data_IF_617502712462
#
_entry.id   IF_617502712462
#
_cell.length_a   1.000
_cell.length_b   1.000
_cell.length_c   1.000
_cell.angle_alpha   90.00
_cell.angle_beta   90.00
_cell.angle_gamma   90.00
#
_symmetry.space_group_name_H-M   'P 1'
#
loop_
_entity.id
_entity.type
_entity.pdbx_description
1 polymer ?
#
# COMPACT_ATOMS: atom_id res chain seq x y z
N UNK A 1 -52.79 -17.18 -13.09
CA UNK A 1 -52.39 -16.65 -14.05
C UNK A 1 -53.45 -16.79 -15.56
N UNK A 2 -54.31 -16.89 -15.12
CA UNK A 2 -55.28 -16.58 -16.87
C UNK A 2 -56.47 -15.77 -16.62
N UNK A 3 -56.56 -14.46 -15.33
CA UNK A 3 -56.86 -13.20 -15.77
C UNK A 3 -56.49 -11.61 -15.82
N UNK A 4 -55.19 -11.86 -15.98
CA UNK A 4 -54.67 -10.55 -16.44
C UNK A 4 -54.39 -10.46 -18.24
N UNK A 5 -54.82 -11.22 -18.69
CA UNK A 5 -54.94 -11.09 -19.97
C UNK A 5 -56.43 -10.45 -20.85
N UNK A 6 -57.42 -10.90 -19.88
CA UNK A 6 -58.55 -10.63 -20.66
C UNK A 6 -59.03 -9.01 -20.88
N UNK A 7 -58.22 -7.95 -20.22
CA UNK A 7 -58.35 -6.73 -20.00
C UNK A 7 -57.72 -5.59 -20.70
N UNK A 8 -56.76 -6.07 -21.58
CA UNK A 8 -56.30 -5.69 -22.35
C UNK A 8 -56.83 -5.84 -23.61
N UNK A 9 -57.47 -6.82 -24.01
CA UNK A 9 -58.00 -6.78 -25.40
C UNK A 9 -59.50 -5.71 -25.90
N UNK A 10 -59.82 -5.89 -24.66
CA UNK A 10 -60.91 -4.58 -24.61
C UNK A 10 -61.17 -2.99 -25.33
N UNK A 11 -59.65 -2.30 -25.01
CA UNK A 11 -58.99 -1.01 -25.23
C UNK A 11 -58.79 -1.11 -26.51
N UNK A 12 -58.71 -1.91 -27.44
CA UNK A 12 -57.83 -1.81 -28.79
C UNK A 12 -58.99 -1.59 -30.12
N UNK A 13 -60.66 -1.37 -29.63
CA UNK A 13 -61.49 -1.47 -31.01
C UNK A 13 -62.36 0.09 -30.37
N UNK A 14 -61.71 1.39 -30.55
CA UNK A 14 -62.82 2.49 -30.59
C UNK A 14 -61.97 3.70 -30.97
N UNK A 15 -62.03 3.89 -32.03
CA UNK A 15 -61.71 5.14 -32.94
C UNK A 15 -60.09 5.43 -33.70
N UNK A 16 -59.75 4.89 -34.84
CA UNK A 16 -59.10 5.30 -36.32
C UNK A 16 -59.96 6.60 -36.62
N UNK A 17 -59.09 7.54 -35.70
CA UNK A 17 -59.35 9.06 -36.39
C UNK A 17 -58.81 10.16 -35.33
N UNK A 18 -57.29 9.97 -34.90
CA UNK A 18 -56.31 10.92 -34.73
C UNK A 18 -54.95 10.19 -34.31
N UNK A 19 -54.57 9.93 -35.29
CA UNK A 19 -53.15 9.65 -35.11
C UNK A 19 -51.97 10.82 -34.71
N UNK A 20 -52.27 11.08 -33.40
CA UNK A 20 -51.39 11.48 -32.29
C UNK A 20 -50.00 11.09 -32.66
N UNK A 21 -49.10 11.65 -33.40
CA UNK A 21 -47.46 11.40 -33.48
C UNK A 21 -47.20 11.77 -32.00
N UNK A 22 -46.97 10.90 -31.23
CA UNK A 22 -46.32 11.46 -30.12
C UNK A 22 -44.27 11.18 -30.63
N UNK A 23 -43.64 12.16 -30.33
CA UNK A 23 -42.56 11.77 -30.58
C UNK A 23 -41.38 11.02 -30.36
N UNK A 24 -41.47 9.82 -30.49
CA UNK A 24 -40.45 8.58 -30.67
C UNK A 24 -39.10 9.35 -30.25
N UNK A 25 -39.27 9.89 -29.19
CA UNK A 25 -37.89 11.38 -28.43
C UNK A 25 -37.77 11.07 -27.39
N UNK A 26 -38.26 10.06 -26.58
CA UNK A 26 -37.51 10.03 -25.17
C UNK A 26 -37.67 8.27 -24.51
N UNK A 27 -37.27 7.77 -25.64
CA UNK A 27 -36.43 6.86 -25.14
C UNK A 27 -34.71 7.02 -25.31
N UNK A 28 -34.40 8.58 -24.85
CA UNK A 28 -33.06 8.33 -24.68
C UNK A 28 -32.37 7.98 -23.60
N UNK A 29 -31.96 6.95 -23.31
CA UNK A 29 -30.92 6.64 -22.54
C UNK A 29 -31.09 6.63 -20.91
N UNK A 30 -32.43 5.35 -20.81
CA UNK A 30 -31.81 4.96 -19.53
C UNK A 30 -30.49 4.48 -19.42
N UNK A 31 -29.40 5.32 -19.50
CA UNK A 31 -27.94 4.78 -18.44
C UNK A 31 -28.23 3.44 -17.57
N UNK A 32 -27.67 2.48 -17.88
CA UNK A 32 -27.86 1.89 -16.40
C UNK A 32 -26.48 2.32 -16.07
N UNK A 33 -26.76 2.94 -14.72
CA UNK A 33 -25.79 3.05 -13.54
C UNK A 33 -24.86 2.36 -13.71
N UNK A 34 -23.36 2.99 -14.22
CA UNK A 34 -22.52 2.24 -15.04
C UNK A 34 -21.80 1.80 -13.33
N UNK A 35 -22.04 0.52 -12.78
CA UNK A 35 -21.37 0.11 -12.05
C UNK A 35 -20.19 0.97 -11.66
N UNK A 36 -19.90 1.31 -10.68
CA UNK A 36 -18.21 1.51 -10.22
C UNK A 36 -17.70 0.52 -9.87
N UNK A 37 -16.12 0.76 -10.76
CA UNK A 37 -15.29 0.05 -10.75
C UNK A 37 -14.47 -0.37 -9.32
N UNK A 38 -14.32 1.27 -8.88
CA UNK A 38 -13.56 1.26 -7.59
C UNK A 38 -14.24 0.64 -6.79
N UNK A 39 -15.54 0.42 -6.81
CA UNK A 39 -16.58 -0.49 -5.46
C UNK A 39 -16.70 -1.74 -5.86
N UNK A 40 -16.01 -2.09 -6.68
CA UNK A 40 -16.14 -3.77 -7.32
C UNK A 40 -15.50 -4.30 -6.54
N UNK A 41 -15.81 -5.46 -5.43
CA UNK A 41 -14.57 -6.83 -4.80
C UNK A 41 -13.37 -7.22 -5.55
N UNK A 42 -12.83 -7.20 -4.93
CA UNK A 42 -11.09 -8.04 -5.76
C UNK A 42 -10.66 -9.07 -4.64
N UNK A 43 -11.17 -10.13 -5.57
CA UNK A 43 -10.30 -11.50 -4.79
C UNK A 43 -8.81 -11.88 -5.33
N UNK A 44 -7.97 -11.75 -4.21
CA UNK A 44 -6.21 -12.20 -4.15
C UNK A 44 -6.41 -13.16 -3.50
N UNK A 45 -6.15 -14.05 -3.97
CA UNK A 45 -5.99 -16.17 -3.38
C UNK A 45 -7.50 -16.18 -2.25
N UNK A 46 -6.87 -16.17 -1.23
CA UNK A 46 -8.10 -16.60 -0.22
C UNK A 46 -9.04 -15.07 0.07
N UNK A 47 -8.27 -14.27 0.51
CA UNK A 47 -9.07 -12.72 0.62
C UNK A 47 -9.87 -12.17 -0.37
N UNK A 48 -10.79 -11.53 0.09
CA UNK A 48 -11.61 -10.83 -0.48
C UNK A 48 -11.74 -9.23 -0.14
N UNK A 49 -11.43 -8.52 -0.56
CA UNK A 49 -11.35 -7.24 -0.72
C UNK A 49 -12.76 -6.50 -1.22
N UNK A 50 -13.60 -5.97 -0.21
CA UNK A 50 -14.66 -5.23 -0.38
C UNK A 50 -14.82 -4.13 -1.55
N UNK A 51 -14.11 -3.46 -2.00
CA UNK A 51 -13.78 -2.80 -3.07
C UNK A 51 -12.22 -2.11 -2.87
N UNK A 52 -11.94 -1.58 -3.95
CA UNK A 52 -10.40 -1.44 -4.06
C UNK A 52 -9.65 0.09 -4.09
N UNK A 53 -9.94 0.46 -2.51
CA UNK A 53 -9.44 0.88 -2.14
C UNK A 53 -9.07 0.94 -0.77
N UNK A 54 -7.52 1.01 -0.97
CA UNK A 54 -6.39 0.65 0.28
C UNK A 54 -6.22 2.29 1.21
N UNK A 55 -5.79 2.22 2.14
CA UNK A 55 -4.75 2.96 3.47
C UNK A 55 -3.42 2.50 3.15
N UNK A 56 -2.62 3.62 2.49
CA UNK A 56 -1.52 3.27 1.96
C UNK A 56 -0.45 3.34 3.77
N UNK A 57 0.38 2.57 4.14
CA UNK A 57 1.47 2.48 5.07
C UNK A 57 2.03 4.10 5.61
N UNK A 58 1.53 4.69 6.61
CA UNK A 58 1.91 5.97 6.92
C UNK A 58 2.19 5.78 8.33
N UNK A 59 3.90 6.01 8.57
CA UNK A 59 4.08 6.30 9.77
C UNK A 59 3.65 7.10 10.72
N UNK A 60 3.01 7.09 12.14
CA UNK A 60 2.42 7.25 13.26
C UNK A 60 3.45 8.38 14.40
N UNK A 61 4.69 7.18 14.38
CA UNK A 61 5.55 8.31 15.37
C UNK A 61 5.05 7.52 16.62
N UNK A 62 4.01 7.04 17.29
CA UNK A 62 3.21 7.08 18.32
C UNK A 62 3.64 5.49 18.95
N UNK A 63 4.54 4.60 18.43
CA UNK A 63 4.72 3.61 19.36
C UNK A 63 5.55 4.13 20.81
N UNK A 64 5.44 2.87 21.68
CA UNK A 64 6.35 2.96 22.74
C UNK A 64 6.74 1.49 22.72
N UNK A 65 8.53 1.52 21.98
CA UNK A 65 9.61 0.34 22.42
C UNK A 65 8.77 -0.71 21.14
N UNK A 66 8.33 0.13 20.35
CA UNK A 66 7.74 -0.67 19.29
C UNK A 66 6.39 -1.12 19.27
N UNK A 67 5.65 -1.09 20.76
CA UNK A 67 4.68 -1.60 20.91
C UNK A 67 3.25 -0.32 20.45
N UNK A 68 1.87 -1.20 19.42
CA UNK A 68 1.39 -0.10 18.97
C UNK A 68 0.28 0.60 20.48
N UNK A 69 -0.07 1.66 20.57
CA UNK A 69 -0.92 2.34 21.34
C UNK A 69 -2.02 2.83 21.27
N UNK A 70 -2.83 3.17 21.64
CA UNK A 70 -4.57 3.40 21.19
C UNK A 70 -4.81 4.74 20.24
N UNK A 71 -3.23 5.36 19.96
CA UNK A 71 -3.29 5.96 18.72
C UNK A 71 -3.53 4.77 17.43
N UNK A 72 -3.02 3.63 17.74
CA UNK A 72 -3.06 2.96 16.13
C UNK A 72 -4.31 2.58 15.83
N UNK A 73 -5.42 2.04 17.39
CA UNK A 73 -6.28 1.62 16.87
C UNK A 73 -7.48 2.89 16.77
N UNK A 74 -7.17 3.92 16.81
CA UNK A 74 -8.02 4.88 16.54
C UNK A 74 -7.73 5.22 14.80
N UNK A 75 -6.54 5.48 14.75
CA UNK A 75 -6.03 5.95 13.31
C UNK A 75 -6.58 4.78 12.30
N UNK A 76 -6.07 3.87 12.13
CA UNK A 76 -6.31 2.34 11.49
C UNK A 76 -7.67 2.13 11.32
N UNK A 77 -8.70 2.06 12.52
CA UNK A 77 -10.20 1.56 13.01
C UNK A 77 -10.72 2.62 12.29
N UNK A 78 -10.54 4.06 12.23
CA UNK A 78 -11.42 5.38 11.52
C UNK A 78 -11.60 4.90 10.57
N UNK A 79 -10.66 4.28 9.57
CA UNK A 79 -10.18 4.09 7.86
C UNK A 79 -11.25 3.09 7.68
N UNK A 80 -11.30 1.95 8.56
CA UNK A 80 -12.00 0.57 8.05
C UNK A 80 -13.85 1.12 8.44
N UNK A 81 -14.00 1.54 9.70
CA UNK A 81 -15.19 1.80 9.96
C UNK A 81 -15.37 2.95 8.66
N UNK A 82 -14.69 3.59 8.25
CA UNK A 82 -14.97 4.90 7.15
C UNK A 82 -15.01 4.52 5.58
N UNK A 83 -14.87 2.94 5.14
CA UNK A 83 -15.28 2.12 4.64
C UNK A 83 -14.04 1.15 3.29
N UNK A 84 -12.58 1.69 4.06
CA UNK A 84 -11.55 1.14 3.22
C UNK A 84 -11.65 -0.23 2.80
N UNK A 85 -11.35 -0.74 2.04
CA UNK A 85 -11.46 -2.57 1.89
C UNK A 85 -10.40 -2.96 2.10
N UNK A 86 -8.63 -2.30 2.42
CA UNK A 86 -7.53 -2.60 2.64
C UNK A 86 -7.00 -1.76 3.23
N UNK A 87 -6.51 -1.65 5.12
CA UNK A 87 -5.76 -1.01 5.92
C UNK A 87 -4.25 -1.70 5.91
N UNK A 88 -3.56 -1.06 5.36
CA UNK A 88 -2.31 -1.68 5.61
C UNK A 88 -1.35 -0.47 6.89
N UNK A 89 -0.53 -1.06 8.03
CA UNK A 89 -0.69 -0.48 9.00
C UNK A 89 0.75 -0.02 8.53
N UNK A 90 1.55 0.67 9.03
CA UNK A 90 3.07 1.57 8.75
C UNK A 90 4.34 0.40 9.28
N UNK A 91 5.07 1.00 8.40
CA UNK A 91 6.71 0.49 8.48
C UNK A 91 6.80 0.15 9.60
N UNK A 92 6.44 -1.40 10.15
CA UNK A 92 6.50 -1.99 10.73
C UNK A 92 8.09 -2.50 11.37
N UNK A 93 9.07 -2.34 12.00
CA UNK A 93 10.23 -2.47 12.10
C UNK A 93 10.51 -4.25 12.08
N UNK A 94 11.24 -4.82 11.76
CA UNK A 94 11.38 -6.58 12.10
C UNK A 94 12.63 -6.72 13.15
N UNK A 95 13.11 -5.51 13.24
CA UNK A 95 14.09 -5.25 14.93
C UNK A 95 14.38 -4.26 15.27
N UNK A 96 14.99 -3.91 16.41
CA UNK A 96 14.92 -2.59 17.36
C UNK A 96 15.83 -1.81 16.31
N UNK A 97 16.69 -2.04 15.73
CA UNK A 97 17.75 -1.68 15.08
C UNK A 97 16.99 -0.78 13.77
N UNK A 98 16.25 -1.80 13.09
CA UNK A 98 15.48 -1.43 11.51
C UNK A 98 14.27 -0.51 12.12
N UNK A 99 14.13 0.46 13.22
CA UNK A 99 13.13 1.42 13.61
C UNK A 99 14.03 2.70 12.74
N UNK A 100 13.48 3.55 11.83
CA UNK A 100 13.55 5.00 11.54
C UNK A 100 13.75 6.11 12.85
N UNK A 101 12.46 5.75 13.76
CA UNK A 101 12.93 7.22 15.03
C UNK A 101 12.41 5.58 16.47
N UNK A 102 12.79 6.38 17.69
CA UNK A 102 12.51 5.61 18.63
C UNK A 102 11.05 5.16 18.91
N UNK A 103 10.27 6.11 18.27
CA UNK A 103 8.91 5.99 18.25
C UNK A 103 7.97 5.25 16.98
N UNK A 104 8.85 4.48 15.89
CA UNK A 104 8.19 3.48 15.12
C UNK A 104 7.50 2.31 16.15
N UNK A 105 6.36 1.70 15.05
CA UNK A 105 5.83 0.52 15.53
C UNK A 105 7.11 -0.68 15.27
N UNK A 106 6.87 -1.78 15.90
CA UNK A 106 7.76 -3.17 15.67
C UNK A 106 7.05 -4.44 15.67
N UNK A 107 7.72 -5.43 15.04
CA UNK A 107 7.02 -6.88 15.48
C UNK A 107 7.73 -7.67 15.49
N UNK A 108 9.49 -7.65 16.13
CA UNK A 108 10.30 -8.30 16.91
C UNK A 108 10.21 -9.25 18.28
N UNK A 109 8.89 -8.99 19.04
CA UNK A 109 8.74 -9.19 20.06
C UNK A 109 6.91 -10.04 20.11
N UNK A 110 6.63 -10.64 21.32
CA UNK A 110 5.48 -11.29 21.37
C UNK A 110 4.57 -10.11 22.49
N UNK A 111 4.89 -9.15 22.99
CA UNK A 111 4.14 -7.58 23.52
C UNK A 111 3.79 -7.15 22.45
N UNK A 112 4.33 -7.01 21.11
CA UNK A 112 4.04 -6.38 19.86
C UNK A 112 2.85 -7.21 19.13
N UNK A 113 2.84 -8.13 19.11
CA UNK A 113 1.74 -9.29 18.79
C UNK A 113 0.90 -9.03 19.23
N UNK A 114 0.13 -9.12 20.56
CA UNK A 114 -0.46 -8.61 21.72
C UNK A 114 -1.22 -7.41 21.42
N UNK A 115 -0.60 -6.66 21.00
CA UNK A 115 -0.82 -5.09 20.80
C UNK A 115 -1.65 -4.87 19.75
N UNK A 116 -1.20 -5.58 18.65
CA UNK A 116 -1.83 -5.67 17.22
C UNK A 116 -2.71 -6.44 16.96
N UNK A 117 -2.83 -7.79 17.67
CA UNK A 117 -4.41 -9.02 17.83
C UNK A 117 -5.67 -7.86 17.84
N UNK A 118 -6.07 -7.13 18.92
CA UNK A 118 -7.40 -6.22 19.21
C UNK A 118 -7.46 -4.90 17.87
N UNK A 119 -6.29 -4.75 17.12
CA UNK A 119 -6.50 -3.72 16.13
C UNK A 119 -6.62 -4.44 15.07
N UNK A 120 -5.99 -5.66 14.58
CA UNK A 120 -6.28 -6.36 13.33
C UNK A 120 -8.07 -7.05 13.69
N UNK A 121 -8.26 -7.64 14.66
CA UNK A 121 -9.36 -8.32 14.88
C UNK A 121 -10.81 -7.12 14.69
N UNK A 122 -10.71 -5.61 14.99
CA UNK A 122 -11.24 -4.82 14.99
C UNK A 122 -11.21 -4.07 12.78
N UNK A 123 -9.97 -4.18 12.30
CA UNK A 123 -10.07 -3.98 11.30
C UNK A 123 -11.05 -4.75 10.14
N UNK A 124 -10.94 -6.33 10.50
CA UNK A 124 -11.63 -7.33 10.40
C UNK A 124 -12.99 -7.05 10.65
N UNK A 125 -13.58 -6.98 11.96
CA UNK A 125 -15.24 -6.91 11.92
C UNK A 125 -15.79 -5.75 11.58
N UNK A 126 -15.11 -4.69 10.68
CA UNK A 126 -15.48 -3.42 9.98
C UNK A 126 -15.52 -3.76 8.44
N UNK A 127 -15.09 -5.46 8.04
CA UNK A 127 -15.15 -5.56 6.49
C UNK A 127 -13.87 -5.21 6.07
N UNK A 128 -12.87 -4.57 6.38
CA UNK A 128 -11.56 -4.47 5.88
C UNK A 128 -10.60 -5.20 5.96
N UNK A 129 -9.94 -5.56 5.32
CA UNK A 129 -8.54 -6.54 5.27
C UNK A 129 -7.35 -6.09 5.77
N UNK A 130 -7.03 -6.13 7.29
CA UNK A 130 -5.75 -5.67 8.10
C UNK A 130 -4.30 -6.36 6.63
N UNK A 131 -3.48 -5.87 6.57
CA UNK A 131 -2.24 -5.84 6.20
C UNK A 131 -1.59 -5.17 6.70
N UNK A 132 -0.32 -5.32 6.67
CA UNK A 132 1.11 -5.14 7.67
C UNK A 132 2.13 -4.82 6.69
N UNK A 133 3.17 -3.29 7.00
CA UNK A 133 4.23 -3.46 5.82
C UNK A 133 5.62 -3.57 6.93
N UNK A 134 6.07 -4.82 6.16
CA UNK A 134 7.44 -4.76 7.14
C UNK A 134 8.43 -4.02 6.74
N UNK A 135 9.47 -3.85 7.49
CA UNK A 135 10.40 -2.62 7.45
C UNK A 135 11.96 -3.01 7.91
N UNK A 136 12.67 -2.29 7.37
CA UNK A 136 13.92 -2.08 8.15
C UNK A 136 14.23 -0.68 7.58
N UNK A 137 15.12 0.36 8.47
CA UNK A 137 15.26 1.54 8.07
C UNK A 137 16.79 2.07 7.35
N UNK A 138 17.29 0.87 7.93
CA UNK A 138 18.90 0.37 7.38
C UNK A 138 19.48 2.45 7.46
N UNK A 139 20.00 2.62 6.56
CA UNK A 139 21.12 3.86 6.35
C UNK A 139 20.14 5.76 7.22
N UNK A 140 18.57 5.35 7.31
CA UNK A 140 17.58 6.13 7.80
C UNK A 140 16.99 5.97 8.97
N UNK A 141 17.61 4.87 9.53
CA UNK A 141 17.29 4.91 10.88
C UNK A 141 18.23 5.54 12.08
N UNK A 142 17.83 5.65 13.33
CA UNK A 142 18.32 6.42 14.10
C UNK A 142 18.13 7.82 14.30
N UNK A 143 16.83 8.28 13.31
CA UNK A 143 16.36 9.42 13.95
C UNK A 143 15.48 9.95 14.77
N UNK A 144 15.61 11.20 15.15
CA UNK A 144 14.78 12.13 15.83
C UNK A 144 13.20 11.66 14.94
N UNK A 145 12.05 12.03 15.60
CA UNK A 145 10.95 12.05 14.68
C UNK A 145 11.05 13.55 13.94
N UNK A 146 10.10 13.65 12.83
CA UNK A 146 9.89 14.55 11.54
C UNK A 146 10.26 15.56 12.43
N UNK A 147 9.01 16.12 13.23
CA UNK A 147 8.77 17.42 14.03
C UNK A 147 9.38 17.89 15.22
N UNK A 148 10.84 17.16 15.20
CA UNK A 148 11.85 17.13 15.71
C UNK A 148 12.84 17.62 15.30
N UNK A 149 12.85 17.62 13.89
CA UNK A 149 13.52 17.81 13.20
C UNK A 149 14.41 16.25 12.52
N UNK A 150 13.67 15.44 13.04
CA UNK A 150 13.83 14.36 12.08
C UNK A 150 15.81 14.08 11.66
N UNK A 151 16.35 14.89 12.38
CA UNK A 151 17.72 14.64 12.49
C UNK A 151 18.52 13.01 12.89
N UNK A 152 19.80 12.30 13.14
CA UNK A 152 20.36 11.29 13.28
C UNK A 152 20.31 11.53 14.69
N UNK A 153 19.75 10.33 15.98
CA UNK A 153 20.08 10.96 17.15
C UNK A 153 21.77 10.25 17.43
N UNK A 154 22.54 10.90 18.50
CA UNK A 154 23.39 11.06 18.96
C UNK A 154 23.33 10.07 19.97
N UNK A 155 24.41 8.97 20.25
CA UNK A 155 24.26 7.92 21.73
C UNK A 155 23.67 8.34 22.97
N UNK A 156 24.21 9.96 23.20
CA UNK A 156 23.50 10.58 24.59
C UNK A 156 22.20 10.68 24.41
N UNK A 157 21.41 10.57 23.50
CA UNK A 157 20.03 10.88 23.15
C UNK A 157 19.32 9.48 22.57
N UNK A 158 19.84 8.20 22.50
CA UNK A 158 19.41 6.97 22.80
C UNK A 158 19.30 6.58 21.12
N UNK A 159 20.54 6.98 20.65
CA UNK A 159 20.62 6.60 19.50
C UNK A 159 21.35 5.19 19.20
N UNK A 160 21.32 4.46 17.99
CA UNK A 160 21.89 3.19 17.87
C UNK A 160 22.72 3.12 16.47
N UNK A 161 23.25 2.29 16.86
CA UNK A 161 23.90 2.36 15.46
C UNK A 161 22.89 1.56 13.69
N UNK A 162 23.60 2.41 12.71
CA UNK A 162 22.85 1.96 11.47
C UNK A 162 23.94 0.81 10.51
N UNK A 163 23.03 0.22 9.57
CA UNK A 163 23.58 -0.40 8.80
C UNK A 163 23.20 0.06 7.76
N UNK A 164 23.77 -0.34 6.24
CA UNK A 164 23.60 -0.24 4.94
C UNK A 164 24.44 -1.40 3.86
N UNK A 165 23.96 -1.25 2.79
CA UNK A 165 24.81 -1.85 1.82
C UNK A 165 26.48 -1.61 1.52
N UNK A 166 26.42 -0.53 1.78
CA UNK A 166 27.78 0.80 1.84
C UNK A 166 28.03 1.53 2.91
N UNK A 167 28.96 2.29 3.58
CA UNK A 167 29.16 3.11 4.19
C UNK A 167 28.68 4.60 4.32
N UNK A 168 28.12 5.07 2.84
CA UNK A 168 27.51 6.45 2.68
C UNK A 168 26.31 6.94 3.13
N UNK A 169 26.54 7.65 3.88
CA UNK A 169 25.53 8.47 4.54
C UNK A 169 24.23 8.46 3.55
N UNK A 170 23.19 8.97 4.42
CA UNK A 170 22.11 9.11 3.21
C UNK A 170 22.05 10.38 2.42
N UNK A 171 22.62 11.10 3.90
CA UNK A 171 22.90 12.77 3.18
C UNK A 171 23.18 13.92 2.35
N UNK A 172 23.11 14.71 2.16
CA UNK A 172 23.46 15.57 2.86
C UNK A 172 23.34 16.78 2.01
N UNK A 173 22.09 18.08 2.14
CA UNK A 173 22.14 19.28 1.86
C UNK A 173 23.19 20.55 3.05
N UNK A 174 24.03 19.63 3.69
CA UNK A 174 24.75 20.00 4.88
C UNK A 174 24.19 20.56 5.92
N UNK A 175 22.44 20.63 5.78
CA UNK A 175 21.55 20.91 7.10
C UNK A 175 21.55 19.72 8.08
N UNK A 176 21.66 18.46 7.65
CA UNK A 176 21.38 17.62 8.58
C UNK A 176 22.62 16.43 8.90
N UNK A 177 23.19 16.45 9.70
CA UNK A 177 24.26 15.63 10.34
C UNK A 177 23.67 13.64 9.91
N UNK A 178 23.80 13.55 8.58
CA UNK A 178 23.26 11.78 8.44
C UNK A 178 25.12 11.06 9.01
N UNK A 179 24.53 9.93 9.99
CA UNK A 179 25.87 8.82 10.49
C UNK A 179 25.76 8.24 9.09
N UNK A 180 27.33 7.68 9.12
CA UNK A 180 27.61 6.81 8.01
C UNK A 180 26.99 5.38 9.00
N UNK A 181 26.64 4.33 7.78
CA UNK A 181 26.08 3.43 8.09
C UNK A 181 26.92 2.47 8.22
N UNK A 182 27.33 1.49 8.96
CA UNK A 182 27.81 0.41 9.35
C UNK A 182 27.64 -0.73 7.78
N UNK A 183 28.66 -0.80 7.55
CA UNK A 183 29.03 -1.93 5.85
C UNK A 183 28.59 -3.32 6.35
N UNK A 184 27.51 -3.58 5.87
CA UNK A 184 26.59 -5.14 6.32
C UNK A 184 27.55 -5.60 5.25
N UNK A 185 28.09 -7.06 6.64
CA UNK A 185 28.52 -8.23 5.98
C UNK A 185 27.85 -9.64 6.47
N UNK A 186 28.22 -10.41 5.03
CA UNK A 186 27.34 -11.58 5.31
C UNK A 186 25.63 -12.23 5.80
N UNK A 187 26.77 -12.26 6.81
CA UNK A 187 26.32 -12.70 8.38
C UNK A 187 25.15 -11.59 9.12
N UNK A 188 25.28 -10.12 8.86
CA UNK A 188 24.53 -9.36 8.91
C UNK A 188 23.29 -9.24 7.81
N UNK A 189 23.95 -9.95 6.90
CA UNK A 189 22.13 -9.87 5.39
C UNK A 189 21.57 -11.24 5.69
N UNK A 190 22.14 -12.23 7.03
CA UNK A 190 21.34 -13.07 6.99
C UNK A 190 20.64 -12.91 8.14
N UNK A 191 21.13 -12.78 9.50
CA UNK A 191 20.39 -11.85 10.25
C UNK A 191 19.15 -11.28 10.09
N UNK A 192 19.28 -10.18 9.35
CA UNK A 192 17.95 -9.41 8.77
C UNK A 192 17.17 -9.87 8.12
N UNK A 193 17.50 -10.99 7.45
CA UNK A 193 16.51 -12.19 6.48
C UNK A 193 15.64 -12.82 7.45
N UNK A 194 16.11 -13.22 8.43
CA UNK A 194 15.95 -13.98 9.02
C UNK A 194 14.84 -13.36 10.64
N UNK A 195 15.12 -11.77 10.66
CA UNK A 195 14.48 -11.01 11.26
C UNK A 195 13.05 -10.73 10.41
N UNK A 196 12.96 -10.71 9.55
CA UNK A 196 12.22 -10.59 8.71
C UNK A 196 11.25 -11.78 8.52
N UNK A 197 11.41 -13.03 8.26
CA UNK A 197 10.72 -14.35 8.54
C UNK A 197 10.32 -14.63 9.97
N UNK A 198 10.79 -13.81 10.64
CA UNK A 198 10.42 -14.16 12.53
C UNK A 198 9.20 -12.69 12.33
N UNK A 199 9.50 -11.62 11.89
CA UNK A 199 8.25 -10.85 11.80
C UNK A 199 7.23 -11.03 10.69
N UNK A 200 7.24 -11.81 9.77
CA UNK A 200 5.84 -12.70 9.26
C UNK A 200 5.40 -13.49 9.87
N UNK A 201 5.85 -14.44 10.95
CA UNK A 201 5.60 -15.00 11.80
C UNK A 201 4.53 -14.52 12.35
N UNK A 202 4.98 -13.39 13.42
CA UNK A 202 4.34 -12.90 14.01
C UNK A 202 2.93 -11.78 13.84
N UNK A 203 3.51 -11.55 12.56
CA UNK A 203 2.25 -10.67 11.56
C UNK A 203 0.96 -11.83 11.53
N UNK A 204 1.55 -13.00 11.18
CA UNK A 204 0.45 -14.06 10.98
C UNK A 204 -0.58 -14.16 12.59
N UNK A 205 0.22 -14.55 13.68
CA UNK A 205 -0.02 -14.27 14.72
C UNK A 205 -1.20 -13.09 15.60
N UNK A 206 -0.23 -11.92 14.78
CA UNK A 206 -1.34 -10.77 15.24
C UNK A 206 -2.36 -10.84 14.61
N UNK A 207 -3.20 -11.52 13.45
CA UNK A 207 -4.18 -11.91 12.73
C UNK A 207 -3.85 -10.72 11.62
N UNK A 208 -2.72 -10.21 10.60
CA UNK A 208 -2.78 -10.03 9.64
C UNK A 208 -3.10 -10.62 8.42
N UNK A 209 -3.60 -10.45 7.33
CA UNK A 209 -4.12 -11.08 5.98
C UNK A 209 -3.55 -11.01 5.14
N UNK A 210 -2.83 -9.77 5.03
CA UNK A 210 -1.64 -9.40 3.90
C UNK A 210 -0.42 -8.93 4.40
N UNK A 211 0.73 -8.97 4.04
CA UNK A 211 2.01 -8.98 4.17
C UNK A 211 2.91 -8.47 2.93
N UNK A 212 3.22 -6.88 3.18
CA UNK A 212 4.14 -6.04 2.69
C UNK A 212 5.52 -5.79 2.69
N UNK A 213 6.32 -6.44 1.95
CA UNK A 213 7.93 -6.22 1.81
C UNK A 213 7.88 -4.36 1.94
N UNK A 214 8.94 -4.01 2.73
CA UNK A 214 8.87 -2.64 2.34
C UNK A 214 10.46 -2.35 1.61
N UNK A 215 10.58 -2.49 0.54
CA UNK A 215 11.37 -2.14 -0.49
C UNK A 215 11.67 -1.03 -1.58
N UNK A 216 11.54 -0.09 -0.69
CA UNK A 216 11.22 1.42 -1.56
C UNK A 216 11.72 2.67 -0.23
N UNK A 217 12.02 4.00 -1.12
CA UNK A 217 12.02 5.18 -0.11
C UNK A 217 13.32 5.27 0.67
N UNK A 218 14.50 4.36 -0.07
CA UNK A 218 16.04 4.61 0.28
C UNK A 218 16.28 3.80 1.83
N UNK A 219 15.21 3.18 2.23
CA UNK A 219 15.00 2.03 3.28
C UNK A 219 16.34 1.08 2.70
N UNK A 220 16.60 -0.19 4.05
CA UNK A 220 16.99 -1.05 3.89
C UNK A 220 17.39 -1.72 2.31
N UNK A 221 16.15 -2.49 2.29
CA UNK A 221 16.00 -3.04 0.98
C UNK A 221 16.31 -2.44 -0.42
N UNK A 222 15.74 -1.57 -0.40
CA UNK A 222 16.28 -0.24 -1.52
C UNK A 222 17.27 0.15 -1.57
N UNK A 223 17.94 0.54 -0.72
CA UNK A 223 19.51 0.74 -0.55
C UNK A 223 20.39 -0.15 -1.29
N UNK A 224 19.96 -1.52 -1.05
CA UNK A 224 20.70 -2.52 -1.46
C UNK A 224 20.20 -2.39 -3.03
N UNK A 225 19.18 -2.74 -3.72
CA UNK A 225 18.69 -2.20 -4.98
C UNK A 225 19.28 -1.46 -5.43
N UNK A 226 19.09 -0.22 -5.08
CA UNK A 226 19.55 0.94 -6.03
C UNK A 226 20.76 1.18 -6.11
N UNK A 227 21.69 1.67 -7.57
CA UNK A 227 23.29 1.83 -7.75
C UNK A 227 23.76 2.67 -7.48
N UNK A 228 22.58 3.94 -6.76
CA UNK A 228 23.13 5.35 -6.31
C UNK A 228 23.57 5.63 -4.95
N UNK A 229 23.10 4.04 -4.43
CA UNK A 229 23.71 3.64 -2.89
C UNK A 229 24.72 2.00 -2.88
N UNK A 230 24.41 1.56 -3.48
CA UNK A 230 25.00 -0.20 -3.59
C UNK A 230 26.39 -0.01 -4.29
N UNK A 231 27.02 0.16 -3.69
CA UNK A 231 28.46 0.23 -4.13
C UNK A 231 29.38 -1.07 -4.14
N UNK A 232 28.51 -2.47 -3.13
CA UNK A 232 29.41 -3.31 -3.30
C UNK A 232 29.52 -4.15 -4.17
N UNK A 233 30.92 -4.75 -4.51
CA UNK A 233 31.58 -5.42 -5.43
C UNK A 233 31.37 -7.04 -5.52
N UNK A 234 30.76 -7.29 -4.20
CA UNK A 234 30.33 -8.76 -3.57
C UNK A 234 29.37 -9.47 -4.63
N UNK A 235 28.54 -10.50 -4.45
CA UNK A 235 27.54 -11.09 -4.91
C UNK A 235 26.36 -10.39 -4.74
N UNK A 236 26.29 -9.27 -3.35
CA UNK A 236 25.27 -8.44 -3.19
C UNK A 236 25.27 -6.68 -4.16
N UNK A 237 26.39 -6.33 -4.99
CA UNK A 237 26.36 -5.43 -5.39
C UNK A 237 26.64 -5.39 -7.41
N UNK A 238 26.90 -4.87 -7.86
CA UNK A 238 27.28 -4.21 -9.18
C UNK A 238 25.87 -4.47 -10.34
N UNK A 239 25.82 -5.61 -10.71
CA UNK A 239 24.45 -6.06 -11.40
C UNK A 239 23.14 -6.17 -11.28
N UNK A 240 22.29 -5.54 -11.36
CA UNK A 240 20.85 -5.76 -11.02
C UNK A 240 20.56 -7.25 -10.37
N UNK A 241 20.61 -7.83 -10.97
CA UNK A 241 20.61 -9.33 -10.09
C UNK A 241 21.05 -9.88 -9.23
N UNK A 242 22.62 -9.03 -8.69
CA UNK A 242 23.10 -8.69 -7.37
C UNK A 242 22.29 -7.94 -6.71
N UNK A 243 22.32 -6.81 -6.98
CA UNK A 243 21.78 -5.44 -5.94
C UNK A 243 20.16 -6.34 -5.69
N UNK A 244 19.77 -6.90 -6.49
CA UNK A 244 17.74 -7.58 -6.10
C UNK A 244 18.23 -8.45 -5.31
N UNK A 245 19.28 -9.09 -5.04
CA UNK A 245 19.39 -10.57 -4.30
C UNK A 245 19.15 -10.59 -2.78
N UNK A 246 19.62 -9.52 -1.84
CA UNK A 246 19.19 -8.93 -1.17
C UNK A 246 17.30 -9.60 -0.73
N UNK A 247 16.42 -8.59 -1.18
CA UNK A 247 15.15 -8.70 -1.35
C UNK A 247 14.67 -10.00 -1.62
N UNK A 248 15.41 -10.52 -2.85
CA UNK A 248 15.18 -11.76 -3.40
C UNK A 248 15.12 -13.12 -2.36
N UNK A 249 16.01 -12.94 -1.87
CA UNK A 249 16.38 -14.12 -0.66
C UNK A 249 15.37 -13.85 0.60
N UNK A 250 15.03 -12.55 0.65
CA UNK A 250 14.06 -12.01 2.01
C UNK A 250 13.08 -12.57 1.64
N UNK A 251 12.34 -12.21 0.08
CA UNK A 251 11.69 -12.74 -0.27
C UNK A 251 10.96 -14.25 -0.28
N UNK A 252 11.90 -15.08 -0.61
CA UNK A 252 12.19 -16.38 -0.71
C UNK A 252 11.60 -17.06 0.85
N UNK A 253 12.57 -16.62 1.42
CA UNK A 253 12.32 -17.11 3.71
C UNK A 253 11.28 -16.72 3.78
N UNK A 254 10.25 -15.42 3.39
CA UNK A 254 8.98 -14.84 3.55
C UNK A 254 7.98 -15.76 2.81
N UNK A 255 8.09 -16.23 1.66
CA UNK A 255 7.41 -16.59 0.89
C UNK A 255 6.57 -18.16 1.66
N UNK A 256 8.06 -19.10 2.55
CA UNK A 256 8.46 -20.27 2.81
C UNK A 256 8.02 -20.14 4.54
N UNK A 257 7.44 -19.22 4.79
CA UNK A 257 6.83 -18.98 6.28
C UNK A 257 5.55 -18.73 6.11
N UNK A 258 5.39 -17.62 5.39
CA UNK A 258 3.91 -17.13 4.97
C UNK A 258 2.81 -17.85 4.36
N UNK A 259 1.74 -18.05 4.98
CA UNK A 259 0.38 -19.23 4.24
C UNK A 259 0.87 -19.06 2.39
N UNK A 260 0.36 -19.62 1.91
CA UNK A 260 0.38 -19.77 0.39
C UNK A 260 -1.08 -19.39 -0.31
N UNK A 261 -2.07 -19.27 0.58
CA UNK A 261 -3.35 -18.65 0.71
C UNK A 261 -3.21 -17.39 0.87
N UNK A 262 -2.62 -16.72 1.51
CA UNK A 262 -2.47 -15.53 1.86
C UNK A 262 -1.69 -14.25 0.68
N UNK A 263 -1.70 -13.28 0.32
CA UNK A 263 -1.02 -12.44 -0.52
C UNK A 263 0.01 -12.32 0.53
N UNK A 264 1.12 -12.18 -0.83
CA UNK A 264 2.51 -11.68 -0.39
C UNK A 264 2.30 -10.22 -1.40
N UNK A 265 2.91 -9.24 -0.82
CA UNK A 265 3.47 -7.47 -2.13
C UNK A 265 4.39 -7.42 -1.76
N UNK A 266 5.08 -6.69 -2.62
CA UNK A 266 6.20 -6.26 -2.45
C UNK A 266 5.84 -4.36 -2.88
N UNK A 267 6.82 -3.67 -1.91
CA UNK A 267 6.93 -1.90 -2.12
C UNK A 267 8.13 -1.81 -3.03
N UNK A 268 8.01 -0.68 -3.97
CA UNK A 268 9.03 -0.95 -4.99
C UNK A 268 8.78 0.84 -4.97
N UNK A 269 9.88 1.42 -5.32
CA UNK A 269 10.21 2.66 -5.38
C UNK A 269 10.61 2.06 -7.12
N UNK A 270 9.63 2.66 -8.05
CA UNK A 270 9.77 2.01 -9.49
C UNK A 270 10.88 3.38 -9.86
N UNK A 271 11.49 4.24 -9.76
CA UNK A 271 12.11 5.05 -10.23
C UNK A 271 13.06 5.57 -9.45
N UNK A 272 14.39 6.14 -9.14
CA UNK A 272 15.15 7.14 -8.20
C UNK A 272 15.13 8.27 -8.65
N UNK A 273 14.46 8.67 -9.71
CA UNK A 273 14.41 10.29 -9.81
C UNK A 273 15.73 10.61 -10.60
N UNK A 274 16.56 10.09 -10.39
CA UNK A 274 18.22 10.41 -10.17
C UNK A 274 18.68 9.81 -11.31
N UNK A 275 19.48 10.18 -12.49
CA UNK A 275 20.39 10.03 -13.37
C UNK A 275 21.17 8.79 -13.21
N UNK A 276 21.35 7.71 -13.46
CA UNK A 276 22.27 6.48 -13.01
C UNK A 276 21.65 5.52 -12.10
N UNK A 277 20.31 6.34 -11.10
CA UNK A 277 19.64 5.19 -10.70
C UNK A 277 18.73 4.39 -11.03
N UNK A 278 18.20 3.43 -10.44
CA UNK A 278 17.32 2.17 -10.99
C UNK A 278 15.93 3.20 -11.58
N UNK A 279 15.42 2.55 -12.84
CA UNK A 279 14.50 2.83 -14.24
C UNK A 279 13.46 1.74 -13.33
N UNK A 280 12.27 2.32 -14.27
CA UNK A 280 11.13 1.72 -14.68
C UNK A 280 11.19 0.28 -14.82
N UNK A 281 11.95 0.32 -15.99
CA UNK A 281 11.99 -0.85 -16.60
C UNK A 281 13.96 -2.15 -15.64
N UNK A 282 14.76 -1.67 -15.25
CA UNK A 282 14.79 -2.46 -14.04
C UNK A 282 13.69 -2.99 -12.80
N UNK A 283 12.81 -2.65 -12.50
CA UNK A 283 11.72 -2.89 -11.35
C UNK A 283 10.88 -3.74 -12.41
N UNK A 284 10.66 -3.45 -13.17
CA UNK A 284 9.79 -4.41 -13.98
C UNK A 284 10.41 -5.65 -14.37
N UNK A 285 12.12 -5.69 -14.49
CA UNK A 285 12.68 -6.88 -14.45
C UNK A 285 12.42 -7.69 -12.90
N UNK A 286 12.75 -6.93 -11.65
CA UNK A 286 12.42 -7.31 -10.47
C UNK A 286 11.89 -8.00 -10.14
N UNK A 287 10.34 -7.19 -10.49
CA UNK A 287 8.96 -7.55 -10.42
C UNK A 287 8.65 -8.76 -11.09
N UNK A 288 9.31 -9.20 -12.17
CA UNK A 288 9.20 -10.66 -13.02
C UNK A 288 9.76 -12.07 -12.05
N UNK A 289 10.98 -11.48 -11.43
CA UNK A 289 11.43 -12.58 -10.23
C UNK A 289 10.80 -12.43 -9.25
N UNK A 290 10.47 -11.52 -8.59
CA UNK A 290 9.23 -11.50 -7.56
C UNK A 290 8.37 -12.38 -7.62
N UNK A 291 7.58 -12.61 -8.63
CA UNK A 291 6.43 -13.08 -9.39
C UNK A 291 6.58 -14.91 -9.53
N UNK A 292 8.14 -14.67 -9.87
CA UNK A 292 8.18 -16.29 -10.21
C UNK A 292 8.62 -16.96 -8.08
N UNK A 293 9.15 -15.96 -7.52
CA UNK A 293 9.17 -16.73 -5.93
C UNK A 293 7.92 -16.77 -5.76
N UNK A 294 6.52 -15.67 -5.95
CA UNK A 294 5.19 -16.28 -5.17
C UNK A 294 5.06 -14.79 -4.51
N UNK A 295 5.36 -14.18 -5.09
CA UNK A 295 4.74 -12.26 -4.53
C UNK A 295 3.23 -12.26 -5.73
N UNK A 296 2.46 -11.50 -5.45
CA UNK A 296 1.04 -11.30 -5.83
C UNK A 296 1.08 -10.43 -6.19
N UNK A 297 1.37 -9.17 -5.85
CA UNK A 297 0.88 -7.51 -5.86
C UNK A 297 2.39 -6.92 -5.83
N UNK A 298 2.30 -5.51 -6.58
CA UNK A 298 3.58 -4.51 -6.44
C UNK A 298 2.74 -3.44 -6.18
N UNK A 299 3.27 -2.95 -4.53
CA UNK A 299 2.80 -1.36 -4.84
C UNK A 299 3.79 -0.46 -5.24
N UNK A 300 3.31 0.28 -6.21
CA UNK A 300 4.17 1.08 -7.11
C UNK A 300 4.65 2.24 -6.72
N UNK A 301 5.56 2.69 -5.75
CA UNK A 301 5.51 3.89 -4.91
C UNK A 301 7.04 4.62 -6.17
N UNK A 302 7.79 5.56 -5.59
CA UNK A 302 9.10 6.38 -5.71
C UNK A 302 9.61 6.89 -5.31
N UNK A 303 10.93 7.07 -6.01
CA UNK A 303 12.26 7.78 -5.31
C UNK A 303 12.78 7.35 -3.70
N UNK A 304 13.35 8.23 -3.15
CA UNK A 304 14.06 8.38 -1.84
C UNK A 304 15.08 7.58 -1.42
N UNK A 305 15.87 7.13 -2.24
CA UNK A 305 17.33 6.59 -2.28
C UNK A 305 17.65 7.76 -2.22
N UNK A 306 17.96 8.89 -2.87
CA UNK A 306 19.09 10.35 -2.13
C UNK A 306 17.63 11.47 -2.28
N UNK A 307 18.68 12.46 -1.46
CA UNK A 307 18.00 13.54 -1.30
C UNK A 307 17.95 14.29 -2.92
N UNK A 308 18.25 14.18 -3.87
CA UNK A 308 18.04 14.59 -5.12
C UNK A 308 16.42 14.46 -5.43
N UNK A 309 16.10 13.08 -5.42
CA UNK A 309 15.15 12.27 -5.70
C UNK A 309 13.94 13.60 -5.43
N UNK A 310 13.94 13.71 -4.44
CA UNK A 310 13.42 15.34 -3.68
C UNK A 310 12.83 16.01 -4.36
N UNK A 311 13.65 16.98 -5.17
CA UNK A 311 13.83 17.89 -6.20
C UNK A 311 13.15 17.28 -7.95
N UNK A 312 13.32 16.19 -8.19
CA UNK A 312 12.39 15.89 -9.05
C UNK A 312 11.37 14.96 -9.00
N UNK A 313 11.05 14.96 -7.87
CA UNK A 313 9.20 14.70 -7.11
C UNK A 313 8.35 16.20 -7.78
N UNK A 314 8.66 17.32 -8.12
CA UNK A 314 7.94 18.42 -8.14
C UNK A 314 7.21 18.30 -9.53
N UNK A 315 7.18 16.78 -10.36
CA UNK A 315 6.24 17.68 -11.49
C UNK A 315 5.57 15.97 -11.57
N UNK A 316 5.37 15.92 -10.62
CA UNK A 316 4.75 14.26 -11.39
C UNK A 316 4.09 12.94 -10.43
N UNK A 317 3.89 13.40 -8.98
CA UNK A 317 3.27 11.95 -8.11
C UNK A 317 2.19 11.41 -9.31
N UNK A 318 1.67 12.18 -10.18
CA UNK A 318 0.35 11.49 -11.06
C UNK A 318 1.39 10.34 -11.79
N UNK A 319 2.43 10.21 -11.81
CA UNK A 319 3.25 9.84 -12.97
C UNK A 319 3.84 8.05 -12.49
N UNK A 320 3.26 8.13 -10.87
CA UNK A 320 3.80 7.03 -9.92
C UNK A 320 2.29 5.76 -10.70
N UNK A 321 1.26 6.54 -11.14
CA UNK A 321 0.12 5.41 -11.66
C UNK A 321 0.24 5.31 -13.14
N UNK A 322 1.12 5.89 -13.90
CA UNK A 322 1.21 5.51 -15.47
C UNK A 322 2.50 4.43 -14.79
N UNK A 323 3.38 4.13 -14.46
CA UNK A 323 4.53 3.38 -13.63
C UNK A 323 3.86 2.03 -13.15
N UNK A 324 2.70 2.32 -12.16
CA UNK A 324 1.53 0.72 -11.71
C UNK A 324 1.60 0.21 -13.12
N UNK A 325 0.17 1.07 -13.79
CA UNK A 325 -0.24 0.72 -15.08
C UNK A 325 1.14 -0.42 -15.94
N UNK A 326 2.44 0.67 -16.11
CA UNK A 326 3.64 0.05 -17.18
C UNK A 326 3.92 -1.58 -16.49
N UNK A 327 4.04 -1.64 -15.20
CA UNK A 327 4.60 -3.05 -14.81
C UNK A 327 3.78 -3.52 -14.44
N UNK A 328 2.55 -4.05 -14.27
CA UNK A 328 1.24 -4.68 -14.15
C UNK A 328 1.18 -5.12 -15.56
N UNK A 329 1.37 -4.18 -16.76
CA UNK A 329 1.13 -4.63 -17.68
C UNK A 329 2.30 -5.71 -18.28
N UNK A 330 3.45 -4.87 -18.24
CA UNK A 330 4.82 -6.01 -18.63
C UNK A 330 5.11 -7.21 -17.83
N UNK A 331 4.59 -6.98 -15.95
CA UNK A 331 4.66 -8.44 -15.63
C UNK A 331 3.79 -9.40 -15.53
N UNK A 332 2.14 -8.63 -15.80
CA UNK A 332 1.01 -9.44 -15.53
C UNK A 332 1.11 -9.81 -14.04
N UNK A 333 1.38 -9.18 -12.64
CA UNK A 333 1.51 -8.78 -11.43
C UNK A 333 -0.01 -8.22 -11.42
N UNK A 334 -0.74 -7.88 -9.96
CA UNK A 334 -1.09 -6.87 -9.97
C UNK A 334 -0.54 -5.69 -9.10
N UNK A 335 -1.18 -4.44 -9.47
CA UNK A 335 -0.94 -3.19 -8.85
C UNK A 335 -1.22 -2.85 -8.03
N UNK A 336 -0.71 -1.86 -6.99
CA UNK A 336 -1.09 -1.19 -6.21
C UNK A 336 -0.58 0.43 -6.62
N UNK A 337 -1.58 1.44 -7.17
CA UNK A 337 -1.37 2.61 -7.10
C UNK A 337 -0.95 3.57 -5.91
N UNK A 338 -0.27 4.74 -6.07
CA UNK A 338 -0.09 5.25 -4.77
C UNK A 338 0.36 6.58 -5.55
N UNK A 339 -0.18 7.77 -4.83
CA UNK A 339 0.73 9.46 -5.16
C UNK A 339 -0.65 10.35 -5.79
N UNK A 340 -0.82 11.26 -4.82
CA UNK A 340 -1.69 12.30 -4.53
C UNK A 340 -3.31 12.15 -5.52
N UNK A 341 -3.32 10.75 -5.27
CA UNK A 341 -5.08 10.35 -5.45
C UNK A 341 -5.84 10.93 -4.18
N UNK A 342 -6.46 11.99 -4.96
CA UNK A 342 -7.63 12.70 -3.45
C UNK A 342 -8.89 13.29 -4.30
N UNK A 343 -9.09 12.46 -5.68
CA UNK A 343 -10.75 12.87 -6.23
C UNK A 343 -11.17 11.20 -6.19
N UNK A 344 -12.66 11.73 -6.04
CA UNK A 344 -13.31 10.11 -6.31
C UNK A 344 -13.57 9.58 -8.19
N UNK A 345 -13.37 10.43 -8.83
CA UNK A 345 -13.51 10.07 -10.11
C UNK A 345 -12.12 10.03 -10.57
N UNK A 346 -10.70 10.47 -10.55
CA UNK A 346 -9.50 10.01 -10.41
C UNK A 346 -9.70 8.48 -9.92
N UNK A 347 -9.70 8.35 -8.76
CA UNK A 347 -9.69 6.67 -8.03
C UNK A 347 -10.18 5.83 -9.04
N UNK A 348 -12.09 6.33 -9.27
CA UNK A 348 -12.48 5.26 -10.21
C UNK A 348 -11.68 5.55 -11.35
N UNK A 349 -11.18 6.43 -12.03
CA UNK A 349 -10.43 6.34 -13.72
C UNK A 349 -9.52 4.98 -13.94
N UNK A 350 -8.56 5.42 -12.83
CA UNK A 350 -7.65 4.31 -12.20
C UNK A 350 -7.75 3.21 -12.45
N UNK A 351 -8.87 2.53 -11.83
CA UNK A 351 -9.37 1.00 -11.71
C UNK A 351 -9.76 0.59 -13.07
N UNK A 352 -10.98 1.69 -13.40
CA UNK A 352 -11.99 1.26 -14.38
C UNK A 352 -11.01 1.46 -16.00
N UNK A 353 -9.95 2.02 -16.37
CA UNK A 353 -8.99 1.86 -17.25
C UNK A 353 -7.52 0.86 -17.28
N UNK A 354 -7.58 -0.03 -15.88
CA UNK A 354 -6.87 -1.01 -15.43
C UNK A 354 -5.30 -0.31 -15.40
N UNK A 355 -5.44 0.92 -15.11
CA UNK A 355 -3.66 1.57 -14.47
C UNK A 355 -3.58 0.85 -13.22
N UNK A 356 -4.55 0.24 -11.93
CA UNK A 356 -4.04 -0.59 -10.91
C UNK A 356 -5.47 -1.29 -10.40
N UNK A 357 -4.54 -2.39 -9.85
CA UNK A 357 -5.86 -3.50 -8.99
C UNK A 357 -6.66 -2.54 -7.94
N UNK A 358 -5.13 -1.78 -7.31
CA UNK A 358 -5.97 -0.82 -6.35
C UNK A 358 -4.73 0.55 -6.12
N UNK A 359 -6.31 1.47 -5.87
CA UNK A 359 -5.36 2.90 -5.08
C UNK A 359 -5.35 2.77 -3.76
N UNK A 360 -3.88 3.34 -3.57
CA UNK A 360 -3.53 3.32 -2.09
C UNK A 360 -3.58 4.93 -1.67
N UNK A 361 -4.23 5.04 -0.72
CA UNK A 361 -4.75 6.52 -0.06
C UNK A 361 -4.12 6.72 0.97
N UNK A 362 -2.61 8.07 1.53
CA UNK A 362 -2.09 8.39 2.35
C UNK A 362 -3.37 9.79 3.15
N UNK A 363 -2.51 10.66 2.36
CA UNK A 363 -2.75 12.30 3.18
C UNK A 363 -3.98 12.34 3.46
N UNK A 364 -4.74 12.31 2.11
CA UNK A 364 -6.52 12.21 1.56
C UNK A 364 -7.18 11.34 2.79
N UNK A 365 -6.74 10.03 3.06
CA UNK A 365 -7.04 9.31 4.13
C UNK A 365 -7.27 10.00 5.86
N UNK A 366 -5.91 10.54 5.96
CA UNK A 366 -5.61 11.41 7.18
C UNK A 366 -6.30 12.81 7.04
N UNK A 367 -6.64 13.11 6.35
CA UNK A 367 -7.63 14.45 6.15
C UNK A 367 -9.33 14.34 6.41
N UNK A 368 -9.58 12.82 5.80
CA UNK A 368 -10.80 12.50 5.63
C UNK A 368 -10.96 10.92 5.98
N UNK A 369 -11.18 10.10 7.48
CA UNK A 369 -11.51 8.80 7.55
C UNK A 369 -12.11 8.32 6.77
N UNK A 370 -13.66 8.77 6.21
CA UNK A 370 -14.31 8.50 5.46
C UNK A 370 -14.49 8.80 3.97
N UNK A 371 -13.27 8.88 3.50
CA UNK A 371 -12.98 9.51 2.23
C UNK A 371 -13.70 8.14 1.52
N UNK A 372 -14.00 7.08 1.46
CA UNK A 372 -14.44 5.88 0.92
C UNK A 372 -15.83 6.57 0.86
N UNK A 373 -16.44 6.40 2.01
CA UNK A 373 -18.03 6.70 1.92
C UNK A 373 -18.24 8.12 0.94
N UNK A 374 -17.61 9.08 1.64
CA UNK A 374 -17.77 10.86 0.19
C UNK A 374 -17.49 10.10 -1.32
N UNK A 375 -16.77 9.23 -1.21
CA UNK A 375 -16.59 9.00 -2.95
C UNK A 375 -17.63 8.17 -3.47
N UNK A 376 -17.80 6.82 -2.47
CA UNK A 376 -19.13 6.34 -2.93
C UNK A 376 -20.21 6.89 -3.33
N UNK A 377 -20.50 7.99 -2.49
CA UNK A 377 -22.02 9.32 -2.46
C UNK A 377 -21.52 9.57 -3.84
N UNK A 378 -20.62 10.25 -4.22
CA UNK A 378 -20.09 11.16 -5.18
C UNK A 378 -20.41 10.49 -6.69
N UNK A 379 -19.69 9.07 -6.83
CA UNK A 379 -20.04 7.88 -7.63
C UNK A 379 -21.13 7.29 -8.02
N UNK A 380 -22.48 7.67 -6.91
CA UNK A 380 -23.54 6.79 -6.89
C UNK A 380 -23.89 5.96 -6.73
N UNK A 381 -22.80 5.35 -5.46
CA UNK A 381 -22.78 3.69 -5.17
C UNK A 381 -23.59 3.84 -4.18
N UNK A 382 -24.31 2.67 -3.62
CA UNK A 382 -25.06 2.19 -2.61
C UNK A 382 -24.66 1.87 -1.41
N UNK A 383 -24.86 3.01 -0.27
CA UNK A 383 -23.84 2.87 1.26
C UNK A 383 -23.76 1.80 1.55
N UNK A 384 -25.13 0.99 1.47
CA UNK A 384 -25.16 -0.43 2.33
C UNK A 384 -23.76 -1.60 2.63
N UNK A 385 -23.27 -1.19 1.14
CA UNK A 385 -22.03 -2.46 1.10
C UNK A 385 -20.75 -1.75 1.66
N UNK A 386 -20.94 -0.19 2.38
CA UNK A 386 -19.70 0.47 2.62
C UNK A 386 -19.47 1.05 3.80
N UNK A 387 -20.66 1.28 4.19
CA UNK A 387 -20.57 2.06 6.28
C UNK A 387 -21.29 0.56 6.86
N UNK A 388 -20.88 0.81 7.95
CA UNK A 388 -21.63 0.01 9.29
C UNK A 388 -23.59 0.00 9.51
N UNK A 389 -23.82 -1.58 9.53
CA UNK A 389 -25.01 -0.65 9.74
C UNK A 389 -25.86 -0.10 10.37
N UNK A 390 -25.57 0.25 11.68
CA UNK A 390 -25.67 1.69 12.58
C UNK A 390 -25.53 2.79 11.43
N UNK A 391 -24.49 3.19 10.92
CA UNK A 391 -24.77 4.26 9.81
C UNK A 391 -25.48 4.35 8.71
N UNK A 392 -25.39 3.07 8.33
CA UNK A 392 -26.46 2.92 7.10
C UNK A 392 -27.86 3.78 7.73
N UNK A 393 -28.19 3.34 8.93
CA UNK A 393 -29.62 4.08 9.05
C UNK A 393 -29.88 5.38 9.15
N UNK A 394 -28.88 6.20 9.02
CA UNK A 394 -28.90 7.82 9.61
C UNK A 394 -28.63 8.53 8.47
N UNK A 395 -27.33 7.58 7.28
CA UNK A 395 -26.29 8.44 6.81
C UNK A 395 -27.24 8.19 5.20
N UNK A 396 -27.47 7.08 5.15
CA UNK A 396 -27.64 6.56 3.77
C UNK A 396 -29.38 6.78 2.84
N UNK A 397 -29.44 7.89 3.62
CA UNK A 397 -31.20 7.98 3.26
C UNK A 397 -30.83 9.24 2.11
#
# INVERSE_FOLDING_TARGET
MLLFYHTIARLLTLSIDRVMVWPIAIISALEIPKMSQLFSPLTVKSITLRNRIGVAPMCQYQAIDGVAQAWHMTQLGSKAVGGAGLVITEATAVSPEGRITPSCMGLWNHTQVEALQPITAFIKSQGAVPGVQLAHAGRKGSCAEPWLGGKHLTDAQGGWDIMGPADQPFDDDGVRLWKAPKHMQHNHIEQVQDEFVAAAQRALEAGYELLEIHCAHGYLLHSFLSPLVNTRTDNYGGSLKNRARMLLETTIKIRAAWPQELPLVVRLSMTDWVQGGLSVEDNIEVATWLKAIGVDMIDCSAGGATPAARSAINGGIAQQVGMAADLRQASGLMSMAVGEITQAQQAEDIIAHHQADIVLLARAMLHDPYWPTHAAKELGVEMSQIMPPLHQLFIGR
#
